data_IF_440219613953
#
_entry.id   IF_440219613953
#
_cell.length_a   1.000
_cell.length_b   1.000
_cell.length_c   1.000
_cell.angle_alpha   90.00
_cell.angle_beta   90.00
_cell.angle_gamma   90.00
#
_symmetry.space_group_name_H-M   'P 1'
#
loop_
_entity.id
_entity.type
_entity.pdbx_description
1 polymer ?
#
# COMPACT_ATOMS: atom_id res chain seq x y z
N UNK A 1 29.94 -11.56 5.55
CA UNK A 1 29.18 -11.28 4.01
C UNK A 1 28.84 -12.39 3.69
N UNK A 2 27.45 -11.98 2.82
CA UNK A 2 26.90 -13.07 1.72
C UNK A 2 27.75 -13.37 0.50
N UNK A 3 28.22 -14.45 -0.08
CA UNK A 3 28.86 -14.34 -1.38
C UNK A 3 27.93 -15.97 -1.86
N UNK A 4 27.28 -15.03 -2.75
CA UNK A 4 26.55 -16.02 -3.16
C UNK A 4 25.74 -15.53 -5.27
N UNK A 5 26.35 -16.24 -6.23
CA UNK A 5 26.28 -15.92 -7.30
C UNK A 5 25.16 -16.03 -8.34
N UNK A 6 24.15 -16.12 -7.43
CA UNK A 6 22.51 -15.43 -7.81
C UNK A 6 22.30 -14.22 -8.36
N UNK A 7 21.36 -14.34 -9.39
CA UNK A 7 21.01 -12.74 -9.67
C UNK A 7 19.24 -12.84 -9.37
N UNK A 8 19.40 -11.31 -9.62
CA UNK A 8 17.77 -11.32 -9.43
C UNK A 8 16.97 -12.55 -10.13
N UNK A 9 17.03 -12.81 -11.27
CA UNK A 9 16.35 -13.77 -12.04
C UNK A 9 16.63 -14.82 -11.88
N UNK A 10 17.65 -15.80 -10.68
CA UNK A 10 17.29 -16.83 -9.94
C UNK A 10 16.04 -17.03 -9.05
N UNK A 11 15.77 -15.62 -8.67
CA UNK A 11 14.79 -15.48 -7.20
C UNK A 11 13.53 -14.74 -7.51
N UNK A 12 13.22 -15.45 -8.75
CA UNK A 12 11.75 -14.87 -9.70
C UNK A 12 10.83 -15.72 -9.19
N UNK A 13 11.07 -16.53 -8.82
CA UNK A 13 9.49 -18.01 -7.62
C UNK A 13 10.14 -17.61 -6.22
N UNK A 14 11.34 -17.89 -6.45
CA UNK A 14 11.65 -18.41 -4.47
C UNK A 14 12.54 -16.97 -4.18
N UNK A 15 12.78 -17.02 -2.57
CA UNK A 15 13.79 -16.40 -2.10
C UNK A 15 15.24 -16.70 -2.30
N UNK A 16 16.22 -16.25 -1.06
CA UNK A 16 17.23 -16.07 -1.42
C UNK A 16 17.72 -18.16 -0.11
N UNK A 17 16.81 -18.62 0.03
CA UNK A 17 17.04 -19.84 1.40
C UNK A 17 15.90 -20.95 0.74
N UNK A 18 14.98 -20.59 -0.54
CA UNK A 18 14.04 -21.34 -0.88
C UNK A 18 12.77 -21.07 -0.95
N UNK A 19 12.40 -20.62 -0.07
CA UNK A 19 10.84 -20.05 0.29
C UNK A 19 9.93 -19.34 -1.26
N UNK A 20 9.05 -19.63 -1.54
CA UNK A 20 8.02 -18.99 -2.35
C UNK A 20 7.69 -17.74 -2.22
N UNK A 21 8.16 -16.72 -3.20
CA UNK A 21 8.42 -15.48 -3.31
C UNK A 21 6.55 -15.18 -2.17
N UNK A 22 5.69 -15.77 -2.80
CA UNK A 22 4.22 -15.54 -2.28
C UNK A 22 4.15 -15.56 -0.51
N UNK A 23 5.11 -16.98 -0.15
CA UNK A 23 5.11 -17.14 1.52
C UNK A 23 5.70 -15.82 2.17
N UNK A 24 7.30 -15.61 1.55
CA UNK A 24 7.79 -14.54 2.40
C UNK A 24 7.05 -13.30 2.07
N UNK A 25 6.37 -12.86 1.59
CA UNK A 25 5.65 -11.30 1.44
C UNK A 25 4.22 -11.72 2.35
N UNK A 26 3.75 -13.02 2.72
CA UNK A 26 2.28 -12.77 3.23
C UNK A 26 3.22 -12.87 5.22
N UNK A 27 4.30 -13.71 5.15
CA UNK A 27 4.88 -14.12 6.53
C UNK A 27 5.36 -12.58 6.94
N UNK A 28 6.35 -11.68 6.30
CA UNK A 28 6.27 -10.34 6.31
C UNK A 28 5.02 -9.57 7.17
N UNK A 29 3.85 -9.62 5.83
CA UNK A 29 2.68 -8.73 6.51
C UNK A 29 2.13 -9.44 8.03
N UNK A 30 1.88 -10.50 7.92
CA UNK A 30 0.96 -11.24 8.97
C UNK A 30 2.43 -11.65 10.15
N UNK A 31 3.61 -10.87 10.02
CA UNK A 31 4.51 -10.75 11.25
C UNK A 31 4.29 -9.32 11.61
N UNK A 32 3.95 -8.16 10.69
CA UNK A 32 3.97 -6.75 11.24
C UNK A 32 2.72 -6.83 11.26
N UNK A 33 1.58 -7.37 11.11
CA UNK A 33 0.22 -7.37 11.86
C UNK A 33 0.25 -7.89 12.89
N UNK A 34 0.89 -9.30 13.53
CA UNK A 34 0.84 -9.76 14.92
C UNK A 34 2.04 -8.62 15.63
N UNK A 35 2.82 -7.91 15.35
CA UNK A 35 3.93 -6.99 15.91
C UNK A 35 4.93 -8.14 16.61
N UNK A 36 5.34 -9.13 15.35
CA UNK A 36 6.20 -9.69 15.78
C UNK A 36 7.44 -9.39 14.90
N UNK A 37 8.12 -7.81 15.61
CA UNK A 37 9.71 -7.60 15.35
C UNK A 37 10.71 -8.52 14.65
N UNK A 38 10.37 -9.34 15.79
CA UNK A 38 11.84 -10.44 14.87
C UNK A 38 11.76 -11.11 13.99
N UNK A 39 10.63 -11.79 13.56
CA UNK A 39 9.91 -12.46 12.22
C UNK A 39 9.89 -11.13 11.55
N UNK A 40 9.12 -9.98 11.52
CA UNK A 40 9.28 -9.29 10.76
C UNK A 40 10.82 -8.53 9.60
N UNK A 41 12.14 -8.68 10.83
CA UNK A 41 12.94 -8.31 10.72
C UNK A 41 14.09 -9.40 9.78
N UNK A 42 13.65 -10.81 9.80
CA UNK A 42 13.92 -11.95 9.51
C UNK A 42 13.51 -12.22 7.85
N UNK A 43 12.22 -11.87 7.90
CA UNK A 43 11.44 -11.94 6.62
C UNK A 43 12.16 -10.39 5.72
N UNK A 44 12.35 -9.85 6.02
CA UNK A 44 12.90 -8.14 5.42
C UNK A 44 14.18 -8.37 4.90
N UNK A 45 14.99 -9.14 5.49
CA UNK A 45 16.22 -9.73 5.55
C UNK A 45 16.34 -10.73 4.38
N UNK A 46 15.73 -11.66 4.53
CA UNK A 46 15.42 -12.83 3.30
C UNK A 46 15.33 -12.32 1.85
N UNK A 47 14.27 -10.84 2.17
CA UNK A 47 13.66 -10.40 0.69
C UNK A 47 15.04 -9.66 0.28
N UNK A 48 15.70 -9.13 0.93
CA UNK A 48 16.70 -8.30 1.16
C UNK A 48 17.72 -9.18 0.20
N UNK A 49 18.12 -10.39 0.91
CA UNK A 49 19.28 -11.12 0.08
C UNK A 49 19.04 -12.30 -1.23
N UNK A 50 17.59 -11.60 -1.56
CA UNK A 50 16.74 -12.10 -2.34
C UNK A 50 16.97 -10.85 -4.04
N UNK A 51 17.31 -10.19 -3.45
CA UNK A 51 17.23 -8.20 -4.01
C UNK A 51 15.97 -8.49 -4.16
N UNK A 52 14.92 -8.71 -3.54
CA UNK A 52 13.66 -8.57 -3.60
C UNK A 52 13.24 -7.23 -3.25
N UNK A 53 13.73 -6.33 -3.71
CA UNK A 53 13.62 -4.42 -2.80
C UNK A 53 12.19 -4.15 -3.05
N UNK A 54 11.63 -4.20 -4.25
CA UNK A 54 10.46 -3.77 -5.03
C UNK A 54 9.54 -3.90 -4.20
N UNK A 55 9.75 -5.55 -3.68
CA UNK A 55 8.10 -6.30 -2.97
C UNK A 55 8.52 -6.60 -1.85
N UNK A 56 9.44 -6.11 -0.75
CA UNK A 56 9.97 -5.86 0.23
C UNK A 56 9.23 -4.34 0.75
N UNK A 57 9.65 -3.26 -0.07
CA UNK A 57 8.91 -1.69 0.01
C UNK A 57 7.48 -1.81 0.09
N UNK A 58 7.30 -2.59 -1.24
CA UNK A 58 5.55 -2.39 -1.37
C UNK A 58 4.73 -3.61 -0.22
N UNK A 59 5.52 -4.89 0.43
CA UNK A 59 4.52 -5.09 1.59
C UNK A 59 5.11 -4.50 2.82
N UNK A 60 5.78 -3.34 2.79
CA UNK A 60 6.24 -2.78 4.11
C UNK A 60 4.30 -1.57 3.89
N UNK A 61 4.83 -0.72 2.90
CA UNK A 61 3.73 -0.25 2.51
C UNK A 61 2.07 -0.52 2.64
N UNK A 62 2.14 -1.85 1.71
CA UNK A 62 0.79 -2.11 2.29
C UNK A 62 0.42 -2.68 3.72
N UNK A 63 1.39 -3.06 4.71
CA UNK A 63 1.54 -3.42 6.05
C UNK A 63 0.93 -2.08 6.89
N UNK A 64 1.47 -1.11 6.40
CA UNK A 64 1.38 0.51 7.20
C UNK A 64 -0.17 0.66 7.29
N UNK A 65 -0.78 0.91 5.86
CA UNK A 65 -2.17 1.11 5.08
C UNK A 65 -2.73 0.25 5.87
N UNK A 66 -2.84 -1.16 5.92
CA UNK A 66 -3.81 -2.45 6.06
C UNK A 66 -3.94 -2.08 7.38
N UNK A 67 -2.66 -2.45 8.20
CA UNK A 67 -2.79 -2.33 9.61
C UNK A 67 -2.45 -1.87 10.73
N UNK A 68 -1.60 -0.31 10.35
CA UNK A 68 -1.61 0.47 10.92
C UNK A 68 -2.55 2.05 10.77
N UNK A 69 -2.37 2.31 9.66
CA UNK A 69 -3.43 3.35 9.19
C UNK A 69 -3.68 4.64 10.34
N UNK A 70 -4.68 4.70 10.67
CA UNK A 70 -5.41 6.48 11.41
C UNK A 70 -4.36 5.57 12.72
N UNK A 71 -3.98 4.40 13.69
CA UNK A 71 -3.50 4.06 14.89
C UNK A 71 -2.04 4.94 14.66
N UNK A 72 -1.33 5.45 13.72
CA UNK A 72 -0.31 6.11 13.85
C UNK A 72 0.21 6.60 12.52
N UNK A 73 -1.08 7.73 12.04
CA UNK A 73 -0.89 8.36 10.95
C UNK A 73 0.15 8.79 10.59
N UNK A 74 1.41 9.17 11.72
CA UNK A 74 2.69 9.67 11.31
C UNK A 74 3.79 8.48 10.77
N UNK A 75 3.32 7.24 10.97
CA UNK A 75 4.36 6.30 10.14
C UNK A 75 3.98 6.43 8.59
N UNK A 76 3.14 7.28 7.85
CA UNK A 76 3.20 7.67 6.52
C UNK A 76 4.18 8.25 5.96
N UNK A 77 4.40 9.57 6.54
CA UNK A 77 5.57 10.56 6.08
C UNK A 77 7.08 10.16 6.41
N UNK A 78 6.90 9.14 7.78
CA UNK A 78 8.01 8.67 8.03
C UNK A 78 8.39 7.57 7.00
N UNK A 79 7.41 6.57 6.64
CA UNK A 79 7.34 5.21 6.14
C UNK A 79 8.07 5.97 4.65
N UNK A 80 7.16 6.98 4.18
CA UNK A 80 7.95 7.51 3.12
C UNK A 80 9.82 8.19 3.14
N UNK A 81 9.65 8.98 4.19
CA UNK A 81 10.83 9.47 3.72
C UNK A 81 12.51 8.22 4.27
N UNK A 82 11.63 7.23 4.94
CA UNK A 82 12.72 5.96 4.92
C UNK A 82 12.70 5.20 3.52
N UNK A 83 11.53 4.86 2.44
CA UNK A 83 12.16 4.97 1.64
C UNK A 83 12.79 5.73 0.58
N UNK A 84 12.92 6.78 0.57
CA UNK A 84 13.54 8.01 -0.06
C UNK A 84 15.15 7.68 0.34
N UNK A 85 15.35 7.61 1.54
CA UNK A 85 16.87 6.99 2.46
C UNK A 85 16.95 5.71 1.25
N UNK A 86 16.36 4.72 1.21
CA UNK A 86 16.23 3.18 0.57
C UNK A 86 16.69 2.77 -0.77
N UNK A 87 15.81 4.17 -1.17
CA UNK A 87 16.25 4.90 -3.54
C UNK A 87 17.64 5.09 -3.28
N UNK A 88 18.00 6.02 -2.50
CA UNK A 88 19.51 6.76 -2.39
C UNK A 88 20.59 5.69 -2.18
N UNK A 89 20.14 3.98 -1.80
CA UNK A 89 21.19 3.13 -1.53
C UNK A 89 20.50 2.29 -2.98
N UNK A 90 19.83 2.04 -3.11
CA UNK A 90 18.96 1.06 -4.46
C UNK A 90 19.52 1.67 -5.56
N UNK A 91 19.92 3.11 -5.66
CA UNK A 91 20.24 3.98 -7.01
C UNK A 91 21.59 3.37 -7.45
N UNK A 92 22.57 3.03 -6.09
CA UNK A 92 24.27 2.45 -6.38
C UNK A 92 24.17 0.96 -7.80
N UNK A 93 23.41 0.29 -7.50
CA UNK A 93 22.71 -0.72 -8.23
C UNK A 93 21.73 -1.20 -9.46
N UNK A 94 22.05 -1.71 -10.26
CA UNK A 94 21.48 -1.98 -11.48
C UNK A 94 20.77 -3.81 -11.29
N UNK A 95 19.39 -3.73 -12.02
CA UNK A 95 19.08 -5.12 -12.10
C UNK A 95 20.21 -6.05 -11.84
N UNK A 96 21.40 -6.25 -13.03
CA UNK A 96 22.07 -7.50 -12.55
C UNK A 96 22.50 -7.65 -11.64
N UNK A 97 23.17 -6.51 -10.58
CA UNK A 97 23.95 -6.41 -9.37
C UNK A 97 22.71 -6.31 -8.37
N UNK A 98 21.41 -6.22 -8.11
CA UNK A 98 20.84 -5.82 -7.02
C UNK A 98 20.83 -6.64 -6.17
N UNK A 99 21.37 -7.74 -6.71
CA UNK A 99 21.94 -8.91 -5.40
C UNK A 99 22.79 -8.54 -4.08
N UNK A 100 23.64 -7.43 -4.90
CA UNK A 100 24.97 -7.08 -4.22
C UNK A 100 24.43 -5.96 -3.00
N UNK A 101 23.31 -5.79 -3.09
CA UNK A 101 22.80 -4.99 -2.06
C UNK A 101 22.48 -5.65 -0.11
N UNK A 102 22.53 -6.83 -0.45
CA UNK A 102 22.33 -8.06 0.83
C UNK A 102 23.59 -7.48 1.91
N UNK A 103 24.60 -7.02 1.00
CA UNK A 103 26.07 -7.08 1.72
C UNK A 103 26.20 -5.39 2.32
N UNK A 104 25.29 -4.50 1.92
CA UNK A 104 25.18 -3.03 2.84
C UNK A 104 24.22 -3.06 4.15
N UNK A 105 25.34 -2.80 4.93
CA UNK A 105 25.07 -2.43 6.17
C UNK A 105 24.30 -1.65 6.64
N UNK A 106 24.02 -0.37 5.56
CA UNK A 106 22.91 0.52 5.76
C UNK A 106 21.50 0.04 5.62
N UNK A 107 21.72 -0.14 4.58
CA UNK A 107 20.45 -1.45 3.54
C UNK A 107 19.63 -2.40 4.41
N UNK A 108 20.06 -2.99 5.33
CA UNK A 108 20.07 -3.94 6.51
C UNK A 108 19.91 -3.26 7.55
N UNK A 109 20.23 -2.32 7.74
CA UNK A 109 19.79 -1.63 9.40
C UNK A 109 18.43 -0.83 8.96
N UNK A 110 18.49 -0.34 7.76
CA UNK A 110 16.87 0.75 7.56
C UNK A 110 15.83 -0.44 6.76
N UNK A 111 16.24 -1.86 6.24
CA UNK A 111 15.09 -2.43 6.30
C UNK A 111 14.31 -2.69 7.68
N UNK A 112 15.59 -3.33 8.96
CA UNK A 112 15.00 -3.78 9.63
C UNK A 112 14.26 -2.93 10.52
N UNK A 113 14.90 -2.12 10.53
CA UNK A 113 14.37 -0.89 11.68
C UNK A 113 13.09 -0.33 10.91
N UNK A 114 12.86 -0.79 9.85
CA UNK A 114 11.20 -0.54 9.05
C UNK A 114 10.24 -0.93 9.49
N UNK A 115 10.89 -2.51 9.70
CA UNK A 115 10.45 -3.51 9.79
C UNK A 115 9.73 -3.54 10.97
N UNK A 116 10.43 -2.93 12.18
CA UNK A 116 11.01 -2.83 13.87
C UNK A 116 9.50 -2.15 14.13
N UNK A 117 9.88 -1.11 13.60
CA UNK A 117 8.73 0.23 13.22
C UNK A 117 7.37 0.03 13.09
N UNK A 118 7.65 -1.01 12.06
CA UNK A 118 5.41 -1.23 11.75
C UNK A 118 5.46 -2.45 12.74
N UNK A 119 6.04 -2.89 13.19
CA UNK A 119 5.91 -4.21 13.89
C UNK A 119 5.19 -3.47 14.93
N UNK A 120 5.61 -2.74 15.85
CA UNK A 120 5.54 -1.86 17.40
C UNK A 120 4.43 -0.92 16.77
N UNK A 121 4.17 -0.90 16.40
CA UNK A 121 3.16 0.30 15.98
C UNK A 121 2.11 0.61 16.28
N UNK A 122 0.90 1.24 16.82
CA UNK A 122 -0.33 0.68 16.97
C UNK A 122 -1.36 0.02 15.84
N UNK A 123 -1.62 -1.42 16.34
CA UNK A 123 -2.67 -2.04 14.96
C UNK A 123 -4.38 -1.44 15.38
N UNK A 124 -4.51 -1.31 14.35
CA UNK A 124 -6.00 -0.97 14.37
C UNK A 124 -6.30 -2.13 12.94
N UNK A 125 -7.90 -2.29 12.93
CA UNK A 125 -8.86 -2.80 12.66
C UNK A 125 -8.53 -2.33 11.19
N UNK A 126 -8.67 -3.71 9.81
CA UNK A 126 -8.59 -3.31 8.54
C UNK A 126 -9.89 -2.21 8.22
N UNK A 127 -9.89 -1.23 7.38
CA UNK A 127 -11.07 -0.67 6.86
C UNK A 127 -11.37 -1.54 5.61
N UNK A 128 -12.76 -1.69 5.19
CA UNK A 128 -13.14 -2.59 4.72
C UNK A 128 -14.18 -2.10 3.72
N UNK A 129 -14.53 -1.83 2.56
CA UNK A 129 -15.66 -1.31 1.63
C UNK A 129 -16.52 -2.03 2.21
N UNK A 130 -18.14 -1.24 2.50
CA UNK A 130 -19.12 -1.78 2.37
C UNK A 130 -19.57 -2.74 1.08
N UNK A 131 -20.20 -3.77 1.30
CA UNK A 131 -20.91 -5.09 0.20
C UNK A 131 -21.85 -3.87 -0.51
N UNK A 132 -21.70 -4.16 -2.05
CA UNK A 132 -22.57 -3.73 -2.49
C UNK A 132 -23.63 -4.59 -3.80
N UNK A 133 -25.14 -4.35 -3.56
CA UNK A 133 -25.98 -5.34 -4.32
C UNK A 133 -26.12 -5.01 -5.15
N UNK A 134 -25.96 -4.85 -6.33
CA UNK A 134 -26.07 -4.66 -7.26
C UNK A 134 -27.68 -4.71 -7.81
N UNK A 135 -28.58 -5.31 -7.47
CA UNK A 135 -29.86 -5.67 -7.46
C UNK A 135 -31.22 -4.93 -6.86
N UNK A 136 -29.99 -4.02 -5.63
CA UNK A 136 -30.60 -3.47 -4.43
C UNK A 136 -30.01 -2.64 -4.57
N UNK A 137 -28.95 -1.98 -5.07
CA UNK A 137 -28.06 -0.66 -4.31
C UNK A 137 -28.04 0.11 -5.64
N UNK A 138 -28.28 -0.53 -7.18
CA UNK A 138 -28.32 0.15 -8.34
C UNK A 138 -29.90 0.69 -8.48
N UNK A 139 -30.78 0.33 -7.84
CA UNK A 139 -31.90 0.91 -8.17
C UNK A 139 -31.99 2.42 -7.96
N UNK A 140 -33.20 2.96 -8.69
CA UNK A 140 -33.00 4.46 -8.53
C UNK A 140 -33.89 4.73 -7.46
N UNK A 141 -34.57 4.24 -7.02
CA UNK A 141 -35.32 4.83 -5.76
C UNK A 141 -34.19 4.41 -4.51
N UNK A 142 -33.36 3.05 -4.23
CA UNK A 142 -32.04 3.05 -3.37
C UNK A 142 -31.22 4.27 -3.53
N UNK A 143 -31.18 4.56 -4.64
CA UNK A 143 -30.43 5.52 -4.81
C UNK A 143 -30.01 6.90 -4.48
N UNK A 144 -31.80 7.30 -4.42
CA UNK A 144 -32.49 8.53 -4.23
C UNK A 144 -32.63 8.93 -2.50
N UNK A 145 -32.71 7.92 -2.44
CA UNK A 145 -33.11 7.66 -0.75
C UNK A 145 -31.35 8.03 0.08
N UNK A 146 -30.44 7.43 -0.77
CA UNK A 146 -28.83 7.50 -0.05
C UNK A 146 -28.08 8.64 -0.38
N UNK A 147 -28.80 9.87 -1.07
CA UNK A 147 -28.35 11.08 -1.68
C UNK A 147 -28.83 11.97 -0.37
N UNK A 148 -27.80 12.81 -0.05
CA UNK A 148 -27.76 13.99 1.10
C UNK A 148 -26.65 15.42 0.21
N UNK A 149 -26.50 15.25 -1.05
CA UNK A 149 -26.07 16.85 -1.92
C UNK A 149 -27.29 17.18 -1.87
N UNK A 150 -27.62 18.66 -1.74
CA UNK A 150 -28.78 19.67 -2.20
C UNK A 150 -28.68 20.06 -3.45
N UNK A 151 -27.09 19.78 -4.42
CA UNK A 151 -26.62 20.37 -5.14
C UNK A 151 -25.42 19.57 -6.10
N UNK A 152 -24.78 19.74 -7.35
CA UNK A 152 -23.73 19.11 -7.83
C UNK A 152 -22.68 20.18 -7.97
N UNK A 153 -22.57 20.55 -6.74
CA UNK A 153 -21.37 21.71 -6.42
C UNK A 153 -20.18 20.85 -6.26
N UNK A 154 -20.29 19.78 -5.11
CA UNK A 154 -19.64 19.48 -4.48
C UNK A 154 -18.14 18.99 -5.66
N UNK A 155 -18.70 18.37 -6.30
CA UNK A 155 -17.71 17.53 -7.49
C UNK A 155 -17.10 18.86 -8.53
N UNK A 156 -17.65 19.72 -8.72
CA UNK A 156 -17.45 20.99 -9.90
C UNK A 156 -15.80 20.39 -10.03
N UNK A 157 -14.99 20.66 -9.28
CA UNK A 157 -13.13 21.22 -9.28
C UNK A 157 -12.71 20.07 -9.63
N UNK A 158 -13.33 18.82 -9.76
CA UNK A 158 -12.46 17.31 -9.72
C UNK A 158 -13.16 16.63 -11.20
N UNK A 159 -14.19 16.90 -11.61
CA UNK A 159 -15.22 16.52 -12.79
C UNK A 159 -14.48 17.05 -13.64
N UNK A 160 -14.21 16.09 -15.05
CA UNK A 160 -13.63 16.59 -16.20
C UNK A 160 -14.65 15.82 -17.44
N UNK A 161 -14.78 16.73 -17.81
CA UNK A 161 -15.55 16.84 -19.52
C UNK A 161 -15.56 15.00 -19.98
N UNK A 162 -14.83 14.36 -20.00
CA UNK A 162 -15.20 12.76 -20.57
C UNK A 162 -14.67 12.19 -19.39
N UNK A 163 -15.61 12.42 -18.04
CA UNK A 163 -16.07 11.07 -17.43
C UNK A 163 -17.32 11.17 -17.48
N UNK A 164 -17.49 9.69 -17.19
CA UNK A 164 -19.25 8.96 -17.54
C UNK A 164 -19.88 9.80 -16.79
N UNK A 165 -20.92 10.05 -17.28
CA UNK A 165 -21.73 10.95 -17.12
C UNK A 165 -22.57 10.11 -15.83
N UNK A 166 -23.12 8.70 -15.99
CA UNK A 166 -23.22 7.75 -14.77
C UNK A 166 -22.79 7.68 -13.72
N UNK A 167 -21.22 8.31 -13.80
CA UNK A 167 -20.68 8.49 -11.87
C UNK A 167 -20.79 9.92 -12.02
N UNK A 168 -21.74 10.92 -12.39
CA UNK A 168 -22.21 12.29 -11.91
C UNK A 168 -22.49 12.10 -10.46
N UNK A 169 -23.59 11.65 -10.24
CA UNK A 169 -24.35 11.65 -8.85
C UNK A 169 -23.57 10.90 -7.72
N UNK A 170 -23.05 9.48 -8.13
CA UNK A 170 -22.29 9.02 -7.03
C UNK A 170 -20.99 9.63 -6.39
N UNK A 171 -20.21 10.45 -7.95
CA UNK A 171 -19.04 11.30 -7.36
C UNK A 171 -19.10 12.58 -6.77
N UNK A 172 -20.07 13.28 -6.66
CA UNK A 172 -20.88 14.09 -6.27
C UNK A 172 -21.04 14.01 -5.02
N UNK A 173 -21.78 12.95 -4.45
CA UNK A 173 -21.97 11.98 -3.05
C UNK A 173 -20.78 11.90 -2.11
N UNK A 174 -20.05 11.19 -3.13
CA UNK A 174 -18.52 10.83 -2.58
C UNK A 174 -17.93 12.30 -1.95
N UNK A 175 -17.81 13.12 -3.28
CA UNK A 175 -17.43 14.33 -2.80
C UNK A 175 -17.63 14.85 -1.36
N UNK A 176 -19.25 15.07 -1.41
CA UNK A 176 -19.85 15.77 -0.31
C UNK A 176 -19.65 15.31 0.76
N UNK A 177 -19.40 14.06 0.73
CA UNK A 177 -19.30 13.19 2.32
C UNK A 177 -17.80 13.43 2.66
N UNK A 178 -16.83 13.31 1.65
CA UNK A 178 -15.63 14.01 2.24
C UNK A 178 -15.58 15.01 3.14
N UNK A 179 -16.20 16.23 2.04
CA UNK A 179 -16.69 17.88 2.58
C UNK A 179 -17.20 18.23 4.02
N UNK A 180 -17.96 17.30 4.66
CA UNK A 180 -18.98 16.81 5.32
C UNK A 180 -18.29 16.01 6.00
N UNK A 181 -17.61 15.47 6.46
CA UNK A 181 -16.60 14.42 7.20
C UNK A 181 -17.84 13.38 7.53
N UNK A 182 -18.38 12.54 6.07
CA UNK A 182 -19.11 11.47 6.86
C UNK A 182 -18.28 10.58 6.51
N UNK A 183 -17.72 9.84 7.16
CA UNK A 183 -16.23 8.20 6.78
C UNK A 183 -17.16 6.94 5.82
N UNK A 184 -18.14 6.90 6.76
CA UNK A 184 -19.39 6.25 6.08
C UNK A 184 -19.92 5.92 4.83
N UNK A 185 -20.44 7.52 4.28
CA UNK A 185 -20.85 7.88 2.81
C UNK A 185 -19.65 7.96 2.35
N UNK A 186 -18.87 8.09 2.43
CA UNK A 186 -17.61 8.22 1.07
C UNK A 186 -17.05 6.87 0.93
N UNK A 187 -16.98 5.97 2.10
CA UNK A 187 -17.04 4.93 1.65
C UNK A 187 -17.82 3.81 1.04
N UNK A 188 -18.75 3.78 1.47
CA UNK A 188 -20.13 3.76 0.19
C UNK A 188 -20.02 4.22 -0.88
N UNK A 189 -20.31 5.32 -1.54
CA UNK A 189 -20.04 5.69 -2.69
C UNK A 189 -18.81 5.61 -3.77
N UNK A 190 -17.57 5.47 -2.46
CA UNK A 190 -16.32 4.35 -3.31
C UNK A 190 -16.72 3.06 -3.58
N UNK A 191 -17.14 2.24 -3.04
CA UNK A 191 -18.10 0.91 -3.27
C UNK A 191 -18.32 0.85 -4.34
N UNK A 192 -19.79 1.59 -4.50
CA UNK A 192 -20.91 2.14 -5.41
C UNK A 192 -20.08 2.19 -7.14
N UNK A 193 -19.35 3.09 -6.94
CA UNK A 193 -18.20 3.34 -8.10
C UNK A 193 -17.29 2.12 -8.61
N UNK A 194 -17.01 1.68 -7.90
CA UNK A 194 -15.76 0.37 -7.99
C UNK A 194 -16.62 -0.78 -8.36
N UNK A 195 -17.56 -0.64 -7.46
CA UNK A 195 -19.22 -1.80 -7.94
C UNK A 195 -19.54 -1.83 -9.45
N UNK A 196 -19.80 -0.66 -9.39
CA UNK A 196 -20.41 -0.34 -11.57
C UNK A 196 -19.35 -0.55 -12.24
N UNK A 197 -17.94 0.19 -11.67
CA UNK A 197 -17.02 0.04 -12.94
C UNK A 197 -16.56 -1.33 -13.29
N UNK A 198 -16.92 -2.65 -12.18
CA UNK A 198 -16.61 -3.92 -12.39
C UNK A 198 -17.67 -4.51 -13.00
N UNK A 199 -19.42 -4.47 -13.07
CA UNK A 199 -20.16 -4.64 -13.36
C UNK A 199 -20.19 -4.19 -14.94
N UNK A 200 -20.04 -3.31 -15.07
CA UNK A 200 -20.11 -2.61 -16.87
C UNK A 200 -18.70 -3.36 -17.22
N UNK A 201 -17.57 -3.74 -16.42
CA UNK A 201 -16.62 -4.55 -17.73
C UNK A 201 -16.91 -6.04 -17.77
N UNK A 202 -17.55 -6.66 -16.80
CA UNK A 202 -18.27 -7.97 -16.66
C UNK A 202 -18.61 -7.70 -17.79
N UNK A 203 -20.09 -6.96 -18.05
CA UNK A 203 -21.18 -6.92 -18.87
C UNK A 203 -20.35 -6.44 -20.66
N UNK A 204 -19.60 -5.44 -20.43
CA UNK A 204 -18.94 -5.08 -22.10
C UNK A 204 -17.69 -5.43 -22.43
N UNK A 205 -16.76 -5.90 -21.33
CA UNK A 205 -16.00 -6.79 -21.41
C UNK A 205 -14.38 -5.36 -21.39
N UNK A 206 -15.36 -4.17 -21.54
CA UNK A 206 -14.59 -3.22 -21.64
C UNK A 206 -14.38 -2.41 -19.89
N UNK A 207 -12.86 -1.55 -19.51
CA UNK A 207 -12.78 -0.89 -18.13
C UNK A 207 -13.42 0.37 -18.84
N UNK A 208 -14.09 0.78 -17.78
CA UNK A 208 -14.89 2.58 -17.68
C UNK A 208 -13.37 3.00 -17.78
N UNK A 209 -13.58 4.22 -18.70
CA UNK A 209 -12.40 5.33 -18.74
C UNK A 209 -12.86 6.41 -17.99
N UNK A 210 -12.59 7.30 -17.44
CA UNK A 210 -12.84 8.69 -16.93
C UNK A 210 -11.98 9.72 -18.07
N UNK A 211 -12.36 10.68 -17.54
CA UNK A 211 -11.23 11.65 -17.52
C UNK A 211 -9.85 11.91 -17.01
N UNK A 212 -8.81 12.18 -17.99
CA UNK A 212 -7.10 12.02 -18.09
C UNK A 212 -6.85 12.56 -16.70
N UNK A 213 -6.41 11.99 -15.55
CA UNK A 213 -5.58 12.51 -14.97
C UNK A 213 -4.12 12.03 -14.44
N UNK A 214 -3.56 13.19 -14.43
CA UNK A 214 -1.93 12.77 -14.55
C UNK A 214 -1.16 12.63 -13.35
N UNK A 215 -1.58 11.26 -12.32
CA UNK A 215 -1.12 10.55 -11.23
C UNK A 215 0.68 9.70 -11.20
N UNK A 216 0.27 8.62 -12.62
CA UNK A 216 0.98 7.96 -13.17
C UNK A 216 1.42 7.92 -14.31
N UNK A 217 1.76 6.77 -15.10
CA UNK A 217 1.88 6.82 -16.71
C UNK A 217 0.76 7.64 -17.22
N UNK A 218 0.46 8.08 -18.28
CA UNK A 218 -0.33 8.35 -18.91
C UNK A 218 -1.06 7.54 -19.96
N UNK A 219 -0.97 6.73 -19.93
CA UNK A 219 -1.48 5.07 -20.39
C UNK A 219 -2.77 4.77 -19.37
N UNK A 220 -2.24 5.32 -18.29
CA UNK A 220 -3.17 4.45 -16.78
C UNK A 220 -3.73 5.54 -16.75
N UNK A 221 -3.73 7.19 -17.05
CA UNK A 221 -4.32 7.89 -16.66
C UNK A 221 -5.75 8.28 -16.65
N UNK A 222 -6.07 7.39 -17.28
CA UNK A 222 -7.79 7.23 -17.57
C UNK A 222 -8.58 6.64 -16.51
N UNK A 223 -7.45 6.03 -15.33
CA UNK A 223 -8.57 4.60 -14.82
C UNK A 223 -8.99 5.30 -13.14
N UNK A 224 -10.36 4.90 -13.26
CA UNK A 224 -11.61 5.30 -12.48
C UNK A 224 -10.73 5.58 -10.78
N UNK A 225 -10.00 5.19 -10.47
CA UNK A 225 -10.02 4.95 -8.64
C UNK A 225 -8.91 6.46 -8.93
N UNK A 226 -8.64 7.15 -10.11
CA UNK A 226 -7.71 8.35 -9.69
C UNK A 226 -9.20 9.72 -9.85
N UNK A 227 -10.00 9.13 -10.15
CA UNK A 227 -11.23 9.75 -10.19
C UNK A 227 -11.56 10.11 -8.39
N UNK A 228 -11.43 8.84 -7.57
CA UNK A 228 -11.45 9.04 -6.36
C UNK A 228 -10.34 9.05 -5.27
N UNK A 229 -9.30 9.67 -6.14
CA UNK A 229 -8.11 10.61 -5.56
C UNK A 229 -8.38 11.87 -5.51
N UNK A 230 -8.79 12.46 -6.33
CA UNK A 230 -8.89 13.92 -6.87
C UNK A 230 -9.64 14.43 -5.47
N UNK A 231 -9.98 14.16 -5.02
CA UNK A 231 -11.26 14.84 -3.58
C UNK A 231 -10.12 14.57 -2.52
N UNK A 232 -9.26 14.05 -2.31
CA UNK A 232 -8.26 13.51 -1.38
C UNK A 232 -7.07 14.78 -1.44
N UNK A 233 -6.59 14.83 -2.61
CA UNK A 233 -5.55 15.68 -2.60
C UNK A 233 -5.17 16.92 -2.12
N UNK A 234 -4.44 17.16 -1.78
CA UNK A 234 -3.87 18.30 -0.62
C UNK A 234 -4.48 18.51 0.47
N UNK A 235 -5.18 17.43 1.11
CA UNK A 235 -5.87 17.93 2.22
C UNK A 235 -4.96 17.77 3.55
N UNK A 236 -3.88 16.90 3.44
CA UNK A 236 -2.63 16.81 5.05
C UNK A 236 -1.92 15.78 4.19
N UNK A 237 -0.51 16.36 4.94
CA UNK A 237 0.50 15.32 4.75
C UNK A 237 0.49 13.84 4.57
N UNK A 238 -0.23 13.20 5.18
CA UNK A 238 -0.31 11.90 5.69
C UNK A 238 -1.20 11.55 4.08
N UNK A 239 -1.85 11.93 3.64
CA UNK A 239 -2.53 11.60 2.83
C UNK A 239 -1.91 12.28 1.61
N UNK A 240 -0.81 12.44 1.49
CA UNK A 240 -0.23 12.83 0.72
C UNK A 240 1.13 11.90 0.36
N UNK A 241 1.67 11.70 1.76
CA UNK A 241 2.46 10.26 1.31
C UNK A 241 1.87 9.07 1.37
N UNK A 242 0.51 8.65 1.38
CA UNK A 242 -0.36 7.79 1.09
C UNK A 242 -0.37 7.87 -0.82
N UNK A 243 -0.78 8.40 -1.24
CA UNK A 243 -0.97 8.90 -2.59
C UNK A 243 0.22 8.47 -3.29
N UNK A 244 1.81 9.05 -3.04
CA UNK A 244 3.00 8.81 -3.27
C UNK A 244 3.56 7.48 -3.41
N UNK A 245 2.91 6.54 -1.91
CA UNK A 245 3.18 5.25 -2.04
C UNK A 245 2.38 4.38 -2.66
N UNK A 246 0.74 4.65 -3.35
CA UNK A 246 -0.20 4.22 -4.00
C UNK A 246 0.22 4.53 -5.33
N UNK A 247 0.69 5.99 -5.57
CA UNK A 247 1.19 5.84 -7.31
C UNK A 247 2.42 4.97 -8.11
N UNK A 248 3.40 4.66 -6.61
CA UNK A 248 4.49 4.32 -6.93
C UNK A 248 4.75 2.75 -7.55
N UNK A 249 5.49 2.59 -9.03
CA UNK A 249 5.17 1.41 -9.95
C UNK A 249 3.51 0.97 -10.33
N UNK A 250 2.81 1.72 -10.27
CA UNK A 250 1.64 1.39 -10.06
C UNK A 250 0.67 1.03 -11.67
N UNK A 251 0.36 -0.36 -11.20
CA UNK A 251 0.00 -0.67 -12.89
C UNK A 251 -2.07 -1.24 -12.29
N UNK A 252 -2.86 -1.46 -13.75
CA UNK A 252 -3.88 -2.00 -13.03
C UNK A 252 -4.13 -3.34 -12.65
N UNK A 253 -3.22 -4.09 -12.41
CA UNK A 253 -3.33 -5.46 -11.23
C UNK A 253 -2.85 -5.48 -10.31
N UNK A 254 -1.98 -4.14 -9.59
CA UNK A 254 -1.72 -3.73 -8.47
C UNK A 254 -2.74 -2.67 -7.51
N UNK A 255 -3.99 -2.31 -8.32
CA UNK A 255 -4.90 -1.79 -7.55
C UNK A 255 -5.85 -2.61 -6.65
N UNK A 256 -5.73 -4.03 -6.75
CA UNK A 256 -6.38 -4.30 -5.59
C UNK A 256 -5.82 -4.51 -4.01
N UNK A 257 -4.61 -4.91 -4.10
CA UNK A 257 -3.42 -4.64 -3.34
C UNK A 257 -3.00 -3.47 -2.56
N UNK A 258 -2.90 -2.09 -3.62
CA UNK A 258 -3.35 -0.79 -3.03
C UNK A 258 -4.02 -0.43 -2.68
N UNK A 259 -5.64 -1.05 -2.24
CA UNK A 259 -7.08 -0.70 -2.24
C UNK A 259 -7.01 0.14 -0.91
N UNK A 260 -6.23 -0.46 0.49
CA UNK A 260 -6.14 0.03 2.09
C UNK A 260 -5.48 1.64 1.86
N UNK A 261 -4.56 1.97 0.79
CA UNK A 261 -4.15 3.45 0.93
C UNK A 261 -5.52 4.46 0.59
N UNK A 262 -5.96 4.12 -0.81
CA UNK A 262 -6.99 4.55 -0.40
C UNK A 262 -8.36 4.30 0.37
N UNK A 263 -8.62 3.78 1.07
CA UNK A 263 -9.22 3.53 2.07
C UNK A 263 -9.19 4.43 3.64
N UNK A 264 -7.42 4.24 3.73
CA UNK A 264 -7.09 5.04 4.85
C UNK A 264 -7.29 6.38 3.87
N UNK A 265 -6.68 6.78 2.78
CA UNK A 265 -6.75 7.97 2.63
C UNK A 265 -8.14 8.73 2.91
N UNK A 266 -9.72 8.24 2.47
CA UNK A 266 -10.74 8.26 2.77
C UNK A 266 -10.94 8.59 4.33
N UNK A 267 -10.32 7.96 5.30
CA UNK A 267 -10.48 7.65 6.64
C UNK A 267 -9.67 9.14 7.36
N UNK A 268 -8.33 9.61 6.55
CA UNK A 268 -7.68 10.52 7.29
C UNK A 268 -8.41 11.66 6.65
N UNK A 269 -8.93 11.94 5.67
CA UNK A 269 -10.14 13.15 5.21
C UNK A 269 -11.33 13.61 5.97
N UNK A 270 -11.86 12.16 6.42
CA UNK A 270 -13.40 12.23 7.09
C UNK A 270 -12.79 12.26 8.66
N UNK A 271 -11.89 12.11 9.14
CA UNK A 271 -12.04 11.70 10.85
C UNK A 271 -10.84 12.37 11.14
N UNK A 272 -10.72 12.56 12.70
CA UNK A 272 -9.53 13.13 13.83
C UNK A 272 -8.31 12.31 13.57
N UNK A 273 -7.32 12.41 13.34
CA UNK A 273 -6.24 12.11 13.70
C UNK A 273 -5.08 12.50 14.42
N UNK A 274 -4.65 11.17 15.33
CA UNK A 274 -4.09 11.55 16.45
C UNK A 274 -2.34 11.49 15.92
N UNK A 275 -2.15 12.73 16.08
CA UNK A 275 -0.27 13.08 15.54
C UNK A 275 0.34 13.19 16.49
N UNK A 276 -0.01 13.01 17.85
CA UNK A 276 0.91 12.70 19.14
C UNK A 276 1.43 11.03 19.09
N UNK A 277 1.12 10.20 18.52
CA UNK A 277 1.71 8.73 18.61
C UNK A 277 2.67 9.02 17.79
N UNK A 278 4.09 8.63 18.28
CA UNK A 278 5.37 8.99 17.45
C UNK A 278 5.44 7.50 16.68
N UNK A 279 5.84 7.62 15.31
CA UNK A 279 6.22 6.56 14.30
C UNK A 279 7.46 5.36 14.90
N UNK A 280 8.30 5.51 15.64
CA UNK A 280 8.92 4.62 16.29
C UNK A 280 9.13 4.66 17.75
N UNK A 281 8.15 3.85 17.94
CA UNK A 281 7.61 3.85 19.24
C UNK A 281 8.80 3.68 20.00
N UNK A 282 9.40 3.04 19.66
CA UNK A 282 10.39 1.62 20.64
C UNK A 282 11.46 1.68 20.47
N UNK A 283 12.71 3.02 20.39
CA UNK A 283 13.87 3.01 19.87
C UNK A 283 14.41 2.15 20.57
N UNK A 284 14.45 1.65 21.74
CA UNK A 284 14.94 0.08 22.41
C UNK A 284 15.16 -1.55 21.91
N UNK A 285 13.72 -1.10 20.95
CA UNK A 285 13.35 -2.57 20.53
C UNK A 285 14.34 -2.18 19.05
N UNK A 286 14.06 -1.05 18.26
CA UNK A 286 14.57 -1.10 17.35
C UNK A 286 16.33 -1.45 17.57
N UNK A 287 16.94 -0.66 18.41
CA UNK A 287 18.00 -1.33 19.03
C UNK A 287 18.51 -2.55 18.60
N UNK A 288 17.55 -3.19 19.97
CA UNK A 288 18.05 -4.79 20.22
C UNK A 288 17.85 -5.40 18.90
N UNK A 289 16.70 -5.28 18.08
CA UNK A 289 16.46 -5.73 16.48
C UNK A 289 17.66 -5.75 16.03
N UNK A 290 18.67 -4.29 15.86
CA UNK A 290 19.22 -4.29 14.59
C UNK A 290 20.80 -5.31 15.67
N UNK A 291 21.12 -5.58 16.89
CA UNK A 291 21.84 -6.38 17.04
C UNK A 291 21.63 -7.61 16.81
N UNK A 292 20.84 -8.24 16.04
CA UNK A 292 20.62 -9.59 16.02
C UNK A 292 20.52 -9.72 14.14
N UNK A 293 20.86 -8.45 13.18
CA UNK A 293 21.07 -9.03 11.90
C UNK A 293 22.20 -9.80 11.81
N UNK A 294 23.57 -9.87 12.20
CA UNK A 294 24.15 -11.10 11.92
C UNK A 294 23.57 -12.26 12.00
N UNK A 295 23.09 -12.74 13.48
CA UNK A 295 22.07 -13.98 13.63
C UNK A 295 21.40 -14.04 12.28
N UNK A 296 20.92 -13.41 12.19
CA UNK A 296 19.61 -13.70 11.16
C UNK A 296 20.07 -14.09 9.60
N UNK A 297 21.06 -13.30 9.37
CA UNK A 297 21.53 -13.30 8.81
C UNK A 297 22.57 -14.61 8.32
N UNK A 298 23.04 -15.47 9.10
CA UNK A 298 23.75 -16.80 9.33
C UNK A 298 22.45 -17.41 9.20
N UNK A 299 21.47 -17.34 10.06
CA UNK A 299 20.51 -18.58 9.51
C UNK A 299 19.58 -18.83 8.42
N UNK A 300 19.23 -17.58 7.69
CA UNK A 300 18.94 -17.32 5.98
C UNK A 300 20.75 -18.50 5.49
N UNK A 301 21.37 -18.31 5.75
CA UNK A 301 22.67 -18.57 4.82
C UNK A 301 22.50 -20.18 5.24
N UNK A 302 22.49 -21.09 6.59
CA UNK A 302 22.41 -22.27 6.74
C UNK A 302 20.73 -22.71 6.52
N UNK A 303 19.81 -22.12 6.25
CA UNK A 303 18.93 -22.54 5.49
C UNK A 303 18.93 -22.97 4.45
N UNK A 304 19.78 -22.21 3.61
CA UNK A 304 19.80 -22.26 1.89
C UNK A 304 20.86 -23.61 2.18
N UNK A 305 21.17 -23.52 2.66
CA UNK A 305 22.33 -25.22 2.54
C UNK A 305 21.74 -26.29 3.14
N UNK A 306 20.17 -25.82 3.99
CA UNK A 306 19.76 -27.46 4.10
C UNK A 306 18.55 -27.86 2.74
N UNK A 307 18.37 -26.94 1.58
CA UNK A 307 18.04 -27.18 0.35
C UNK A 307 18.75 -27.26 -0.34
N UNK A 308 19.79 -26.91 -0.51
CA UNK A 308 20.61 -27.21 -1.86
C UNK A 308 21.38 -29.08 -1.61
N UNK A 309 21.19 -29.45 -0.18
CA UNK A 309 21.82 -30.46 -0.04
C UNK A 309 20.45 -32.01 -0.32
N UNK A 310 19.26 -31.40 -0.29
CA UNK A 310 18.43 -32.23 -1.03
C UNK A 310 17.96 -32.65 -2.68
N UNK A 311 18.69 -31.54 -2.93
CA UNK A 311 18.25 -31.66 -4.60
C UNK A 311 20.16 -32.62 -5.21
#
# INVERSE_FOLDING_TARGET
MIRDARSVADFQNFTFSGHSRKLAGKSLMESIALGHADYACYWSLEMLCSGLVHSLWSTFFESAALHVHRACPNIMPWLAGQYERFSDIEGHFSISNMTEIRNREDARNLVCETATALSTARKQKSISLPTIKPEHDFQPLTMKENLRATTQNSSLAYRKTDDPYELAIPFNEYCFAIQTRDTTRALYWAAWMLKYASLKKKQTKETIQCGERLYVDKKYGRNLLWMLWDPLQNTNKFIDALQKMYCLRWDPGSAKSKQPFLLASIVYATEALDTAEPPRRNEAEITTMLHKIPQWIQTIQDTKNTFSTRS
#
